data_IF_718967984090
#
_entry.id   IF_718967984090
#
_cell.length_a   1.000
_cell.length_b   1.000
_cell.length_c   1.000
_cell.angle_alpha   90.00
_cell.angle_beta   90.00
_cell.angle_gamma   90.00
#
_symmetry.space_group_name_H-M   'P 1'
#
loop_
_entity.id
_entity.type
_entity.pdbx_description
1 polymer ?
#
# COMPACT_ATOMS: atom_id res chain seq x y z
N UNK A 1 -7.82 -12.28 11.78
CA UNK A 1 -9.00 -11.56 11.40
C UNK A 1 -8.84 -10.81 10.16
N UNK A 2 -9.81 -11.25 9.36
CA UNK A 2 -9.95 -11.27 7.79
C UNK A 2 -10.09 -10.15 7.02
N UNK A 3 -10.52 -8.67 7.66
CA UNK A 3 -10.74 -7.39 7.22
C UNK A 3 -11.00 -6.48 8.43
N UNK A 4 -11.17 -5.46 8.01
CA UNK A 4 -11.16 -3.98 9.47
C UNK A 4 -12.36 -3.32 9.02
N UNK A 5 -13.54 -3.34 9.63
CA UNK A 5 -14.98 -1.82 9.17
C UNK A 5 -13.93 -0.78 10.42
N UNK A 6 -14.40 0.81 9.57
CA UNK A 6 -14.38 1.27 10.41
C UNK A 6 -16.00 2.34 9.46
N UNK A 7 -16.64 2.72 10.54
CA UNK A 7 -18.17 4.11 10.88
C UNK A 7 -17.52 5.06 10.09
N UNK A 8 -16.30 5.73 9.99
CA UNK A 8 -15.76 7.08 9.37
C UNK A 8 -15.75 6.46 8.05
N UNK A 9 -15.96 5.60 7.15
CA UNK A 9 -15.76 4.91 5.41
C UNK A 9 -16.42 3.91 5.29
N UNK A 10 -17.61 3.49 6.28
CA UNK A 10 -18.72 2.47 6.17
C UNK A 10 -18.79 1.99 4.76
N UNK A 11 -18.03 2.42 3.67
CA UNK A 11 -18.34 1.51 2.59
C UNK A 11 -16.88 0.87 1.85
N UNK A 12 -16.51 1.04 2.65
CA UNK A 12 -15.20 0.32 2.56
C UNK A 12 -14.70 -0.99 3.87
N UNK A 13 -14.34 -2.27 2.65
CA UNK A 13 -13.76 -2.88 3.54
C UNK A 13 -12.29 -3.04 3.54
N UNK A 14 -11.71 -3.22 4.85
CA UNK A 14 -9.94 -2.63 4.34
C UNK A 14 -9.51 -4.53 5.00
N UNK A 15 -9.26 -5.35 3.81
CA UNK A 15 -8.40 -6.94 4.41
C UNK A 15 -7.18 -6.66 4.79
N UNK A 16 -6.77 -7.85 5.35
CA UNK A 16 -5.64 -8.18 5.63
C UNK A 16 -4.93 -8.46 4.64
N UNK A 17 -3.65 -7.88 4.36
CA UNK A 17 -2.77 -8.86 3.70
C UNK A 17 -2.70 -10.42 3.77
N UNK A 18 -2.85 -10.77 5.02
CA UNK A 18 -2.80 -12.32 5.65
C UNK A 18 -4.21 -12.95 5.08
N UNK A 19 -5.39 -12.39 4.70
CA UNK A 19 -6.48 -12.84 4.30
C UNK A 19 -6.28 -13.04 2.92
N UNK A 20 -5.36 -12.87 2.69
CA UNK A 20 -4.80 -13.32 1.06
C UNK A 20 -4.19 -15.00 0.96
N UNK A 21 -4.64 -15.39 0.11
CA UNK A 21 -4.33 -17.12 0.35
C UNK A 21 -3.90 -17.60 -0.77
N UNK A 22 -3.92 -17.04 -1.85
CA UNK A 22 -3.37 -16.91 -3.14
C UNK A 22 -1.69 -16.77 -3.42
N UNK A 23 -0.81 -17.15 -4.20
CA UNK A 23 0.35 -16.47 -4.15
C UNK A 23 0.19 -15.26 -5.22
N UNK A 24 0.77 -14.12 -4.31
CA UNK A 24 0.97 -13.07 -5.31
C UNK A 24 2.31 -12.68 -5.76
N UNK A 25 2.48 -12.01 -6.82
CA UNK A 25 3.73 -11.04 -7.48
C UNK A 25 4.97 -10.64 -6.36
N UNK A 26 5.77 -10.99 -6.85
CA UNK A 26 6.71 -9.49 -6.11
C UNK A 26 6.61 -8.55 -6.84
N UNK A 27 6.39 -6.87 -6.14
CA UNK A 27 5.73 -5.97 -6.76
C UNK A 27 7.38 -5.86 -7.12
N UNK A 28 7.60 -4.85 -8.25
CA UNK A 28 8.63 -4.43 -9.19
C UNK A 28 9.02 -2.75 -8.59
N UNK A 29 8.43 -2.31 -7.65
CA UNK A 29 8.71 -1.06 -7.21
C UNK A 29 7.44 -1.58 -5.74
N UNK A 30 8.08 -0.62 -4.61
CA UNK A 30 7.47 -0.23 -3.28
C UNK A 30 6.98 1.71 -3.28
N UNK A 31 6.51 1.43 -2.69
CA UNK A 31 5.46 3.39 -2.49
C UNK A 31 5.87 3.49 -1.15
N UNK A 32 6.52 4.34 -0.33
CA UNK A 32 6.94 4.03 1.07
C UNK A 32 6.04 5.90 1.08
N UNK A 33 5.04 5.60 2.17
CA UNK A 33 4.67 6.95 2.53
C UNK A 33 4.98 7.00 3.79
N UNK A 34 4.74 8.35 4.40
CA UNK A 34 5.01 9.17 5.70
C UNK A 34 6.41 8.81 6.34
N UNK A 35 7.25 9.01 5.42
CA UNK A 35 8.65 9.76 5.43
C UNK A 35 9.13 10.44 6.79
N UNK A 36 8.79 11.68 6.64
CA UNK A 36 8.73 12.60 7.77
C UNK A 36 8.33 12.04 9.22
N UNK A 37 7.36 11.10 9.32
CA UNK A 37 7.20 10.47 10.83
C UNK A 37 8.02 9.10 11.09
N UNK A 38 8.68 8.48 9.85
CA UNK A 38 9.74 7.88 10.39
C UNK A 38 10.91 7.92 10.99
N UNK A 39 11.24 6.96 12.08
CA UNK A 39 12.25 7.42 12.90
C UNK A 39 13.44 7.32 12.04
N UNK A 40 14.29 7.57 12.34
CA UNK A 40 15.98 7.65 11.49
C UNK A 40 16.91 6.37 11.65
N UNK A 41 16.22 5.35 12.75
CA UNK A 41 17.00 4.17 12.83
C UNK A 41 16.51 3.08 12.02
N UNK A 42 15.60 3.08 11.57
CA UNK A 42 14.26 2.68 10.57
C UNK A 42 14.88 2.62 9.22
N UNK A 43 15.41 1.05 8.57
CA UNK A 43 15.77 1.27 7.12
C UNK A 43 14.60 1.01 6.66
N UNK A 44 15.04 1.77 4.60
CA UNK A 44 13.73 1.23 3.89
C UNK A 44 13.88 -0.26 3.67
N UNK A 45 12.47 -0.88 3.16
CA UNK A 45 12.98 -2.01 2.34
C UNK A 45 13.49 -1.95 1.51
N UNK A 46 14.63 -3.42 0.78
CA UNK A 46 15.46 -3.16 -0.19
C UNK A 46 14.64 -3.14 -1.79
N UNK A 47 15.38 -2.70 -2.80
CA UNK A 47 15.15 -2.76 -3.80
C UNK A 47 14.31 -1.27 -4.52
N UNK A 48 13.63 -1.28 -5.75
CA UNK A 48 13.28 -0.14 -6.18
C UNK A 48 12.03 0.39 -5.30
N UNK A 49 12.02 1.68 -4.98
CA UNK A 49 11.02 2.22 -4.39
C UNK A 49 10.96 3.87 -4.50
N UNK A 50 9.72 4.14 -4.36
CA UNK A 50 9.20 5.56 -3.78
C UNK A 50 9.35 6.09 -2.50
N UNK A 51 10.00 7.14 -2.28
CA UNK A 51 9.76 7.63 -0.95
C UNK A 51 8.91 8.82 -0.74
N UNK A 52 7.75 9.33 0.24
CA UNK A 52 7.02 10.34 -0.03
C UNK A 52 6.99 10.94 1.19
N UNK A 53 7.28 11.99 1.80
CA UNK A 53 7.06 12.72 3.11
C UNK A 53 5.76 12.39 3.95
N UNK A 54 4.88 12.65 3.43
CA UNK A 54 3.43 12.49 3.36
C UNK A 54 3.01 11.26 2.71
N UNK A 55 1.57 11.10 1.81
CA UNK A 55 1.21 10.39 1.22
C UNK A 55 1.61 11.21 -0.23
N UNK A 56 1.60 9.46 -1.15
CA UNK A 56 2.01 10.29 -2.36
C UNK A 56 0.75 11.04 -3.07
N UNK A 57 0.77 11.38 -4.65
CA UNK A 57 -0.39 11.62 -5.50
C UNK A 57 -1.34 10.56 -5.56
N UNK A 58 -0.83 9.46 -5.72
CA UNK A 58 -1.67 8.24 -6.99
C UNK A 58 -2.49 7.76 -5.40
N UNK A 59 -3.83 7.32 -5.42
CA UNK A 59 -4.26 6.36 -4.42
C UNK A 59 -4.28 5.02 -5.02
N UNK A 60 -4.20 3.85 -3.94
CA UNK A 60 -4.09 2.49 -4.27
C UNK A 60 -4.61 1.75 -5.42
N UNK A 61 -5.69 2.41 -5.68
CA UNK A 61 -6.38 1.88 -6.89
C UNK A 61 -6.07 3.05 -8.51
N UNK A 62 -5.50 4.42 -8.14
CA UNK A 62 -4.90 5.16 -9.04
C UNK A 62 -3.45 4.60 -9.86
N UNK A 63 -3.21 4.18 -8.59
CA UNK A 63 -1.55 3.83 -8.66
C UNK A 63 -1.89 2.32 -9.84
N UNK A 64 -2.50 1.23 -9.41
CA UNK A 64 -2.64 0.47 -10.09
C UNK A 64 -3.68 0.12 -11.41
N UNK A 65 -4.08 1.38 -11.68
CA UNK A 65 -4.68 1.67 -12.98
C UNK A 65 -3.53 2.43 -14.14
N UNK A 66 -2.53 3.40 -13.34
CA UNK A 66 -1.65 3.82 -14.15
C UNK A 66 -0.61 3.08 -14.39
N UNK A 67 -0.24 1.66 -13.69
CA UNK A 67 0.53 0.92 -13.98
C UNK A 67 0.10 -0.78 -14.89
N UNK A 68 -1.43 -0.34 -15.19
CA UNK A 68 -2.01 -1.63 -16.05
C UNK A 68 -1.99 -3.04 -15.23
N UNK A 69 -2.23 -2.77 -13.64
CA UNK A 69 -1.93 -3.98 -12.86
C UNK A 69 -3.55 -3.43 -12.15
N UNK A 70 -4.46 -3.07 -12.34
CA UNK A 70 -5.95 -2.56 -12.19
C UNK A 70 -6.87 -4.29 -12.44
N UNK A 71 -7.35 -5.16 -12.03
CA UNK A 71 -7.98 -6.06 -11.57
C UNK A 71 -9.72 -5.83 -11.51
N UNK A 72 -10.24 -5.69 -11.96
CA UNK A 72 -11.68 -5.46 -12.01
C UNK A 72 -12.64 -6.52 -11.26
#
# INVERSE_FOLDING_TARGET
MLWLWDHHWPELIHPFASAIDTDLPAPDEMVCVLGNSKPSWVRWPEGKKSVHDVYGDDSIEGWHKKHGLFME
#
